data_IF_504497224104
#
_entry.id   IF_504497224104
#
_cell.length_a   1.000
_cell.length_b   1.000
_cell.length_c   1.000
_cell.angle_alpha   90.00
_cell.angle_beta   90.00
_cell.angle_gamma   90.00
#
_symmetry.space_group_name_H-M   'P 1'
#
loop_
_entity.id
_entity.type
_entity.pdbx_description
1 polymer ?
#
# COMPACT_ATOMS: atom_id res chain seq x y z
N UNK A 1 1.25 -9.57 16.78
CA UNK A 1 2.23 -9.55 15.96
C UNK A 1 1.70 -8.44 14.52
N UNK A 2 2.75 -7.22 15.14
CA UNK A 2 1.72 -5.81 13.80
C UNK A 2 2.82 -5.81 12.79
N UNK A 3 3.33 -6.57 12.20
CA UNK A 3 4.54 -6.99 11.63
C UNK A 3 4.36 -8.24 10.43
N UNK A 4 4.15 -8.38 9.24
CA UNK A 4 4.94 -9.63 8.94
C UNK A 4 6.57 -9.74 8.84
N UNK A 5 6.73 -11.28 8.87
CA UNK A 5 8.35 -11.29 9.10
C UNK A 5 9.15 -10.16 7.92
N UNK A 6 8.94 -10.35 6.58
CA UNK A 6 9.18 -9.44 5.38
C UNK A 6 9.87 -7.84 6.31
N UNK A 7 8.96 -7.62 6.48
CA UNK A 7 8.47 -6.07 7.09
C UNK A 7 9.45 -5.96 7.92
N UNK A 8 9.79 -6.98 9.25
CA UNK A 8 10.30 -6.96 10.36
C UNK A 8 11.47 -6.56 10.16
N UNK A 9 12.50 -7.40 8.87
CA UNK A 9 14.00 -6.87 8.12
C UNK A 9 13.97 -5.92 7.71
N UNK A 10 12.99 -5.13 6.82
CA UNK A 10 13.62 -3.88 6.66
C UNK A 10 13.18 -2.98 7.39
N UNK A 11 12.32 -3.09 8.59
CA UNK A 11 11.59 -2.39 9.72
C UNK A 11 13.24 -2.42 10.70
N UNK A 12 13.54 -3.49 10.96
CA UNK A 12 15.22 -3.53 12.01
C UNK A 12 16.30 -2.63 10.76
N UNK A 13 16.51 -2.32 9.85
CA UNK A 13 17.44 -1.51 9.59
C UNK A 13 17.24 -0.12 9.87
N UNK A 14 16.32 0.32 9.75
CA UNK A 14 15.48 1.38 10.18
C UNK A 14 15.52 2.27 11.45
N UNK A 15 15.24 0.78 12.48
CA UNK A 15 15.30 0.71 14.35
C UNK A 15 16.53 0.82 14.28
N UNK A 16 17.10 0.20 14.36
CA UNK A 16 18.56 0.38 13.95
C UNK A 16 19.39 1.61 14.35
N UNK A 17 18.96 1.45 12.27
CA UNK A 17 19.69 3.54 12.42
C UNK A 17 19.36 4.92 13.56
N UNK A 18 17.83 4.26 13.90
CA UNK A 18 17.01 5.54 14.99
C UNK A 18 17.78 5.13 16.31
N UNK A 19 18.13 3.89 16.52
CA UNK A 19 18.81 3.66 18.08
C UNK A 19 20.42 3.80 17.83
N UNK A 20 20.96 3.59 17.25
CA UNK A 20 22.19 4.00 16.74
C UNK A 20 22.30 5.59 16.72
N UNK A 21 21.19 6.52 15.98
CA UNK A 21 21.48 8.04 16.24
C UNK A 21 20.92 8.83 17.36
N UNK A 22 19.97 8.23 18.40
CA UNK A 22 19.96 8.09 19.87
C UNK A 22 20.64 7.53 20.91
N UNK A 23 21.52 6.71 20.09
CA UNK A 23 22.35 6.19 21.49
C UNK A 23 21.56 5.52 22.09
N UNK A 24 20.11 4.91 22.48
CA UNK A 24 19.60 4.08 22.60
C UNK A 24 18.48 3.23 22.37
N UNK A 25 18.09 2.17 23.11
CA UNK A 25 16.62 1.57 22.47
C UNK A 25 15.81 2.51 22.65
N UNK A 26 14.77 2.01 21.15
CA UNK A 26 13.68 2.61 20.93
C UNK A 26 12.38 2.18 21.74
N UNK A 27 11.57 2.45 21.92
CA UNK A 27 10.40 2.35 22.72
C UNK A 27 8.80 2.06 21.73
N UNK A 28 8.19 1.12 22.19
CA UNK A 28 7.01 0.51 21.39
C UNK A 28 6.57 1.84 20.52
N UNK A 29 6.12 2.92 21.21
CA UNK A 29 5.83 4.19 20.62
C UNK A 29 6.62 4.77 19.44
N UNK A 30 7.67 4.72 19.63
CA UNK A 30 8.81 5.61 18.72
C UNK A 30 8.94 4.38 17.58
N UNK A 31 9.20 3.06 17.48
CA UNK A 31 9.47 1.94 16.71
C UNK A 31 7.94 2.05 16.15
N UNK A 32 6.66 2.28 16.08
CA UNK A 32 5.21 2.44 15.77
C UNK A 32 5.50 3.86 14.69
N UNK A 33 5.79 4.79 15.39
CA UNK A 33 5.90 6.07 14.54
C UNK A 33 6.71 6.12 13.48
N UNK A 34 7.79 5.45 13.77
CA UNK A 34 8.85 5.13 12.45
C UNK A 34 8.38 4.64 11.13
N UNK A 35 7.69 3.40 11.84
CA UNK A 35 6.87 3.21 10.66
C UNK A 35 5.79 3.99 10.09
N UNK A 36 5.06 4.30 10.57
CA UNK A 36 3.88 5.58 10.47
C UNK A 36 4.18 6.54 9.27
N UNK A 37 5.44 6.98 9.65
CA UNK A 37 6.26 7.94 8.79
C UNK A 37 6.88 7.35 7.65
N UNK A 38 7.60 6.23 7.47
CA UNK A 38 7.87 6.03 6.14
C UNK A 38 7.10 5.03 5.40
N UNK A 39 5.93 4.29 6.21
CA UNK A 39 5.06 3.39 5.33
C UNK A 39 3.76 4.42 4.95
N UNK A 40 3.05 4.42 6.03
CA UNK A 40 1.50 4.89 6.33
C UNK A 40 1.23 6.76 5.47
N UNK A 41 2.63 6.83 5.93
CA UNK A 41 2.45 8.43 5.67
C UNK A 41 3.80 9.17 4.19
N UNK A 42 4.08 7.60 3.65
CA UNK A 42 4.97 8.15 2.84
C UNK A 42 4.67 8.73 1.39
N UNK A 43 5.43 10.11 1.46
CA UNK A 43 5.09 11.03 0.28
C UNK A 43 6.11 10.52 -0.75
N UNK A 44 5.73 10.66 -2.01
CA UNK A 44 6.65 10.42 -3.06
C UNK A 44 6.05 10.34 -4.45
N UNK A 45 6.34 9.84 -5.74
CA UNK A 45 5.92 10.41 -6.79
C UNK A 45 4.32 9.99 -7.36
N UNK A 46 3.90 9.28 -6.16
CA UNK A 46 2.40 8.54 -6.11
C UNK A 46 1.39 9.49 -5.65
N UNK A 47 0.25 9.74 -5.75
CA UNK A 47 -0.78 10.50 -4.94
C UNK A 47 -1.85 9.95 -5.35
N UNK A 48 -2.99 9.66 -4.89
CA UNK A 48 -4.45 9.23 -5.52
C UNK A 48 -5.17 10.55 -4.71
N UNK A 49 -5.70 11.18 -5.73
CA UNK A 49 -6.59 12.88 -5.46
C UNK A 49 -8.02 12.41 -5.50
N UNK A 50 -8.58 10.81 -5.64
CA UNK A 50 -9.86 10.52 -5.81
C UNK A 50 -9.91 8.88 -6.45
N UNK A 51 -10.83 8.38 -5.86
CA UNK A 51 -11.07 6.88 -6.13
C UNK A 51 -12.31 6.21 -6.05
N UNK A 52 -12.84 5.55 -6.84
CA UNK A 52 -14.49 5.04 -6.91
C UNK A 52 -13.84 3.41 -7.15
N UNK A 53 -14.98 2.72 -6.56
CA UNK A 53 -14.59 1.11 -6.57
C UNK A 53 -15.83 1.11 -6.71
N UNK A 54 -16.75 -0.15 -7.72
CA UNK A 54 -17.41 -0.73 -7.80
C UNK A 54 -17.51 -2.25 -7.87
N UNK A 55 -18.44 -2.74 -7.25
CA UNK A 55 -18.36 -4.14 -6.93
C UNK A 55 -19.42 -4.68 -8.37
N UNK A 56 -18.92 -5.15 -8.98
CA UNK A 56 -20.20 -6.07 -10.59
C UNK A 56 -20.34 -7.19 -9.83
N UNK A 57 -21.71 -7.60 -9.89
CA UNK A 57 -22.07 -9.28 -9.98
C UNK A 57 -22.22 -9.14 -11.75
N UNK A 58 -21.88 -10.60 -12.03
CA UNK A 58 -21.28 -11.13 -13.09
C UNK A 58 -22.44 -12.03 -13.16
N UNK A 59 -22.91 -12.77 -14.40
CA UNK A 59 -23.28 -14.15 -14.63
C UNK A 59 -22.44 -14.85 -14.07
N UNK A 60 -23.15 -16.14 -13.65
CA UNK A 60 -22.44 -16.96 -13.19
C UNK A 60 -21.38 -17.22 -12.04
N UNK A 61 -21.61 -16.35 -11.19
CA UNK A 61 -20.60 -16.46 -10.17
C UNK A 61 -19.25 -15.50 -9.95
N UNK A 62 -19.22 -14.90 -11.12
CA UNK A 62 -18.16 -14.21 -11.28
C UNK A 62 -18.65 -12.76 -11.09
N UNK A 63 -17.61 -12.89 -10.13
CA UNK A 63 -17.34 -11.25 -8.91
C UNK A 63 -16.31 -10.55 -9.29
N UNK A 64 -16.45 -9.34 -9.88
CA UNK A 64 -15.55 -8.54 -10.65
C UNK A 64 -15.82 -6.72 -9.69
N UNK A 65 -14.30 -6.44 -9.76
CA UNK A 65 -14.28 -4.54 -9.64
C UNK A 65 -14.03 -4.19 -10.26
N UNK A 66 -14.88 -2.96 -10.65
CA UNK A 66 -14.27 -1.38 -11.58
C UNK A 66 -13.70 -0.52 -10.52
N UNK A 67 -12.69 -0.32 -11.35
CA UNK A 67 -11.62 1.21 -10.83
C UNK A 67 -12.08 1.90 -11.27
N UNK A 68 -12.01 3.54 -10.87
CA UNK A 68 -11.94 4.83 -11.23
C UNK A 68 -10.67 5.29 -10.46
N UNK A 69 -9.80 5.88 -10.91
CA UNK A 69 -9.22 7.20 -9.97
C UNK A 69 -8.95 7.92 -11.01
N UNK A 70 -8.78 9.21 -10.42
CA UNK A 70 -7.88 10.10 -10.66
C UNK A 70 -6.43 10.02 -9.88
N UNK A 71 -5.35 10.03 -10.01
CA UNK A 71 -4.32 9.85 -9.60
C UNK A 71 -2.99 11.04 -9.73
N UNK A 72 -1.90 11.35 -9.30
CA UNK A 72 -0.86 11.97 -9.32
C UNK A 72 0.49 11.46 -9.41
N UNK A 73 0.80 11.94 -10.81
CA UNK A 73 2.30 11.23 -10.69
C UNK A 73 3.15 12.06 -11.00
N UNK A 74 3.94 12.49 -10.49
CA UNK A 74 4.88 13.25 -9.96
C UNK A 74 4.85 14.89 -10.62
N UNK A 75 3.62 15.49 -10.08
CA UNK A 75 2.98 16.21 -10.35
C UNK A 75 2.04 16.45 -11.34
N UNK A 76 1.57 15.47 -11.92
CA UNK A 76 0.76 15.66 -13.39
C UNK A 76 -0.40 14.67 -12.87
N UNK A 77 -1.49 14.96 -13.19
CA UNK A 77 -2.76 14.21 -12.94
C UNK A 77 -2.93 13.27 -14.41
N UNK A 78 -3.86 12.07 -13.74
CA UNK A 78 -3.95 11.18 -14.74
C UNK A 78 -5.32 10.39 -14.70
N UNK A 79 -6.38 10.45 -15.31
CA UNK A 79 -7.46 9.59 -14.79
C UNK A 79 -7.35 8.36 -15.72
N UNK A 80 -7.51 6.90 -14.46
CA UNK A 80 -7.40 5.91 -14.74
C UNK A 80 -8.81 5.16 -14.68
N UNK A 81 -8.30 3.98 -14.99
CA UNK A 81 -9.62 2.85 -14.47
C UNK A 81 -9.67 1.43 -15.29
N UNK A 82 -9.74 0.32 -14.54
CA UNK A 82 -9.92 -0.83 -14.91
C UNK A 82 -11.02 -1.69 -14.02
N UNK A 83 -11.38 -2.57 -14.68
CA UNK A 83 -12.08 -4.10 -14.21
C UNK A 83 -11.09 -5.09 -13.47
N UNK A 84 -11.10 -5.59 -12.76
CA UNK A 84 -10.31 -6.76 -11.90
C UNK A 84 -11.08 -7.68 -11.10
N UNK A 85 -10.33 -9.04 -10.50
CA UNK A 85 -10.58 -9.37 -9.46
C UNK A 85 -11.13 -9.28 -8.11
N UNK A 86 -10.96 -7.99 -7.88
CA UNK A 86 -11.74 -7.36 -6.55
C UNK A 86 -10.36 -5.51 -6.73
N UNK A 87 -10.44 -4.99 -5.54
CA UNK A 87 -10.11 -3.50 -5.80
C UNK A 87 -8.67 -3.33 -5.94
N UNK A 88 -7.48 -4.41 -5.20
CA UNK A 88 -6.45 -3.99 -5.51
C UNK A 88 -6.35 -4.88 -6.75
N UNK A 89 -6.29 -4.94 -7.42
CA UNK A 89 -6.29 -5.77 -8.59
C UNK A 89 -6.67 -4.95 -9.93
N UNK A 90 -8.13 -4.44 -9.66
CA UNK A 90 -8.49 -3.23 -10.43
C UNK A 90 -7.51 -1.95 -10.93
N UNK A 91 -7.08 -1.52 -9.20
CA UNK A 91 -6.46 -0.28 -9.05
C UNK A 91 -4.89 -0.36 -9.73
N UNK A 92 -4.64 -1.66 -9.10
CA UNK A 92 -3.00 -1.90 -9.86
C UNK A 92 -2.77 -2.40 -11.15
N UNK A 93 -3.55 -3.04 -11.93
CA UNK A 93 -3.81 -2.50 -13.02
C UNK A 93 -4.26 -1.40 -13.98
N UNK A 94 -4.90 -0.54 -13.38
CA UNK A 94 -5.21 0.81 -13.49
C UNK A 94 -3.81 1.53 -13.94
N UNK A 95 -2.94 1.28 -13.12
CA UNK A 95 -1.82 1.96 -12.90
C UNK A 95 -0.66 1.62 -14.15
N UNK A 96 -1.27 0.94 -15.00
CA UNK A 96 -0.39 0.78 -16.12
C UNK A 96 -0.82 1.72 -17.67
N UNK A 97 -1.71 2.90 -16.75
CA UNK A 97 -1.59 3.47 -17.73
C UNK A 97 -1.05 4.79 -17.31
N UNK A 98 -0.27 5.04 -16.26
CA UNK A 98 0.42 6.18 -15.95
C UNK A 98 2.09 5.91 -16.43
N UNK A 99 3.07 6.66 -16.66
CA UNK A 99 4.18 6.33 -16.98
C UNK A 99 4.63 6.01 -15.88
N UNK A 100 4.48 5.28 -14.57
CA UNK A 100 5.16 4.30 -13.31
C UNK A 100 5.73 3.31 -13.81
N UNK A 101 7.01 2.80 -12.84
CA UNK A 101 7.59 1.35 -12.79
C UNK A 101 6.69 0.22 -13.16
N UNK A 102 6.75 -0.57 -13.85
CA UNK A 102 5.68 -1.90 -14.30
C UNK A 102 6.01 -2.56 -12.96
N UNK A 103 5.04 -2.76 -12.46
CA UNK A 103 5.34 -4.14 -11.54
C UNK A 103 4.04 -5.09 -11.15
N UNK A 104 4.14 -5.68 -10.60
CA UNK A 104 3.26 -7.52 -9.78
C UNK A 104 3.42 -7.10 -8.63
N UNK A 105 2.21 -7.50 -8.13
CA UNK A 105 2.21 -7.72 -6.28
C UNK A 105 2.91 -9.09 -6.77
N UNK A 106 3.75 -9.13 -5.41
CA UNK A 106 4.11 -10.41 -5.14
C UNK A 106 3.70 -11.18 -3.85
N UNK A 107 3.30 -10.02 -2.96
CA UNK A 107 2.34 -10.66 -1.58
C UNK A 107 1.79 -9.65 -0.86
N UNK A 108 0.86 -9.87 -0.36
CA UNK A 108 -0.41 -9.30 0.67
C UNK A 108 -0.93 -10.15 1.52
N UNK A 109 -0.65 -8.98 2.53
CA UNK A 109 -1.19 -9.25 3.87
C UNK A 109 -2.20 -8.46 4.29
N UNK A 110 -3.34 -9.23 5.53
CA UNK A 110 -3.78 -7.60 5.76
C UNK A 110 -4.22 -8.40 7.63
N UNK A 111 -4.69 -7.37 8.11
CA UNK A 111 -5.28 -7.33 9.45
C UNK A 111 -5.92 -6.54 10.09
N UNK A 112 -6.64 -6.92 10.60
CA UNK A 112 -7.84 -5.84 11.56
C UNK A 112 -6.77 -5.07 12.93
N UNK A 113 -6.75 -3.79 13.25
CA UNK A 113 -6.56 -3.29 14.37
C UNK A 113 -7.23 -2.52 15.12
N UNK A 114 -7.84 -2.44 16.26
CA UNK A 114 -8.89 -2.39 16.92
C UNK A 114 -9.84 -2.95 17.75
N UNK A 115 -11.04 -2.56 18.16
CA UNK A 115 -11.93 -3.45 18.80
C UNK A 115 -13.40 -2.04 18.80
N UNK A 116 -14.59 -3.62 18.26
CA UNK A 116 -15.69 -2.73 17.82
C UNK A 116 -16.08 -2.01 16.90
N UNK A 117 -16.52 -0.81 16.67
CA UNK A 117 -16.77 0.06 15.69
C UNK A 117 -15.72 0.89 15.46
N UNK A 118 -14.70 0.68 15.76
CA UNK A 118 -13.27 1.24 15.98
C UNK A 118 -12.29 0.44 15.04
N UNK A 119 -12.61 -0.49 14.73
CA UNK A 119 -11.26 -1.70 13.88
C UNK A 119 -11.16 -0.90 12.23
N UNK A 120 -9.96 -0.58 12.04
CA UNK A 120 -9.05 -0.23 11.03
C UNK A 120 -8.74 -1.65 10.12
N UNK A 121 -8.62 -1.72 8.70
CA UNK A 121 -7.63 -2.26 8.17
C UNK A 121 -6.01 -1.80 8.01
N UNK A 122 -5.25 -2.88 8.15
CA UNK A 122 -3.83 -2.13 7.82
C UNK A 122 -3.39 -3.81 7.15
N UNK A 123 -3.03 -2.98 5.52
CA UNK A 123 -2.26 -3.65 4.58
C UNK A 123 -0.80 -3.74 4.13
N UNK A 124 -0.31 -4.72 4.05
CA UNK A 124 1.14 -4.45 3.72
C UNK A 124 0.84 -5.34 2.36
N UNK A 125 1.82 -4.99 1.56
CA UNK A 125 2.09 -5.31 -0.17
C UNK A 125 3.20 -5.52 -0.42
N UNK A 126 3.66 -6.35 -1.26
CA UNK A 126 5.03 -6.51 -1.70
C UNK A 126 4.61 -6.35 -3.43
N UNK A 127 5.70 -5.67 -4.11
CA UNK A 127 5.65 -5.37 -5.19
C UNK A 127 6.90 -5.93 -6.02
N UNK A 128 6.65 -6.40 -6.63
CA UNK A 128 8.07 -6.53 -7.09
C UNK A 128 8.17 -5.98 -8.96
N UNK A 129 9.05 -4.80 -9.33
CA UNK A 129 9.33 -4.30 -10.56
C UNK A 129 9.94 -5.23 -11.37
N UNK A 130 9.64 -4.88 -12.43
CA UNK A 130 10.77 -5.41 -13.99
C UNK A 130 12.31 -5.90 -14.16
N UNK A 131 12.80 -4.87 -12.97
CA UNK A 131 14.08 -5.04 -13.05
C UNK A 131 14.36 -6.03 -12.11
N UNK A 132 13.66 -7.03 -11.36
CA UNK A 132 13.38 -7.76 -9.88
C UNK A 132 13.53 -7.21 -8.80
N UNK A 133 13.37 -5.71 -8.52
CA UNK A 133 13.60 -4.66 -7.55
C UNK A 133 12.07 -4.68 -6.58
N UNK A 134 12.11 -5.24 -4.96
CA UNK A 134 11.07 -5.39 -4.73
C UNK A 134 10.54 -4.46 -3.84
N UNK A 135 9.70 -3.99 -3.46
CA UNK A 135 9.67 -2.72 -2.43
C UNK A 135 8.24 -3.34 -1.43
N UNK A 136 8.30 -2.81 -0.41
CA UNK A 136 6.99 -3.07 0.86
C UNK A 136 6.62 -1.99 0.95
N UNK A 137 5.11 -1.69 0.85
CA UNK A 137 4.51 -1.01 1.46
C UNK A 137 3.37 -0.97 2.29
N UNK A 138 2.50 -0.06 3.04
CA UNK A 138 1.82 -0.61 3.94
C UNK A 138 0.46 0.61 4.00
N UNK A 139 -0.60 0.17 4.05
CA UNK A 139 -1.52 1.29 4.03
C UNK A 139 -2.48 0.80 5.47
N UNK A 140 -3.29 2.20 5.93
CA UNK A 140 -4.37 1.65 6.98
C UNK A 140 -5.64 2.58 6.31
N UNK A 141 -6.60 1.62 6.44
CA UNK A 141 -8.34 2.49 6.71
C UNK A 141 -9.24 1.90 7.24
N UNK A 142 -10.18 2.25 7.75
CA UNK A 142 -11.33 1.58 7.61
C UNK A 142 -12.22 0.79 6.91
N UNK A 143 -12.05 1.19 5.27
CA UNK A 143 -12.11 0.45 4.46
C UNK A 143 -11.10 -0.81 4.20
N UNK A 144 -11.35 -1.80 3.96
CA UNK A 144 -10.61 -2.82 3.42
C UNK A 144 -9.61 -2.54 2.29
N UNK A 145 -10.85 -2.68 1.47
CA UNK A 145 -10.15 -2.37 -0.20
C UNK A 145 -9.49 -1.38 -0.47
N UNK A 146 -9.61 0.20 0.55
CA UNK A 146 -9.21 1.03 0.60
C UNK A 146 -7.39 0.91 0.78
N UNK A 147 -7.49 0.39 1.86
CA UNK A 147 -5.96 0.02 3.11
C UNK A 147 -4.64 -0.89 1.82
N UNK A 148 -5.54 -1.61 1.20
CA UNK A 148 -4.58 -2.47 0.03
C UNK A 148 -4.01 -1.90 -0.89
N UNK A 149 -5.04 -0.44 -1.67
CA UNK A 149 -4.91 0.65 -2.61
C UNK A 149 -3.70 1.33 -1.67
N UNK A 150 -3.92 1.47 -0.86
CA UNK A 150 -3.21 2.57 -0.37
C UNK A 150 -1.61 1.99 0.11
N UNK A 151 -2.14 0.71 0.44
CA UNK A 151 -0.47 -0.16 0.13
C UNK A 151 0.86 -0.10 -0.99
N UNK A 152 -0.21 -0.14 -2.30
CA UNK A 152 0.62 -0.17 -3.35
C UNK A 152 0.89 1.15 -3.51
N UNK A 153 0.34 2.02 -3.42
CA UNK A 153 0.91 3.45 -3.55
C UNK A 153 2.34 3.10 -2.34
N UNK A 154 2.05 3.13 -1.38
CA UNK A 154 3.31 3.44 -0.19
C UNK A 154 4.14 2.75 -1.19
N UNK A 155 3.83 1.62 -1.71
CA UNK A 155 5.04 0.88 -2.35
C UNK A 155 5.91 1.15 -3.42
N UNK A 156 4.98 1.82 -3.96
CA UNK A 156 5.38 2.90 -5.46
C UNK A 156 6.45 3.78 -4.85
N UNK A 157 5.71 4.28 -3.47
CA UNK A 157 6.57 5.34 -2.90
C UNK A 157 7.94 5.33 -2.82
N UNK A 158 8.40 3.94 -2.19
CA UNK A 158 9.40 3.32 -1.63
C UNK A 158 10.67 3.61 -3.07
N UNK A 159 10.08 3.54 -4.62
CA UNK A 159 11.09 4.05 -5.10
C UNK A 159 11.65 4.94 -5.72
N UNK A 160 13.06 4.73 -5.64
CA UNK A 160 13.65 6.24 -5.59
C UNK A 160 13.84 6.44 -7.02
#
# INVERSE_FOLDING_TARGET
TLFPYTTLFRSAVLIKKAADESQRELDKSEIYNLFVKHWLEAKGNLSIVDLAETHLEGKENSESTSCRAVVEWKGKRYSIGKTGNGPLDAFAGALSEIPAPKFRITAFHEHSIGTGNDTSAVAYVQITCEDGNQYWGAGKSTNVGRAGVDAVVSALNQIK
#
